data_IF_357437576101
#
_entry.id   IF_357437576101
#
_cell.length_a   1.000
_cell.length_b   1.000
_cell.length_c   1.000
_cell.angle_alpha   90.00
_cell.angle_beta   90.00
_cell.angle_gamma   90.00
#
_symmetry.space_group_name_H-M   'P 1'
#
loop_
_entity.id
_entity.type
_entity.pdbx_description
1 polymer ?
#
# COMPACT_ATOMS: atom_id res chain seq x y z
N UNK A 1 -0.69 -30.19 16.00
CA UNK A 1 -0.94 -30.51 17.37
C UNK A 1 -1.89 -31.55 17.50
N UNK A 2 -3.60 -31.53 17.11
CA UNK A 2 -4.65 -31.95 16.54
C UNK A 2 -4.15 -33.13 15.73
N UNK A 3 -3.34 -33.84 14.83
CA UNK A 3 -3.29 -34.62 14.19
C UNK A 3 -2.57 -35.24 14.80
N UNK A 4 -1.23 -35.30 16.09
CA UNK A 4 -0.74 -35.83 16.47
C UNK A 4 -1.67 -36.67 17.93
N UNK A 5 -2.31 -35.88 18.55
CA UNK A 5 -3.06 -36.16 19.25
C UNK A 5 -3.82 -37.22 18.66
N UNK A 6 -5.27 -37.38 17.60
CA UNK A 6 -5.61 -37.91 16.86
C UNK A 6 -5.05 -39.28 16.52
N UNK A 7 -3.89 -39.24 16.30
CA UNK A 7 -3.37 -40.59 16.10
C UNK A 7 -3.10 -41.27 17.39
N UNK A 8 -2.77 -40.95 18.49
CA UNK A 8 -2.41 -41.18 20.00
C UNK A 8 -3.31 -42.71 20.09
N UNK A 9 -4.16 -42.38 19.53
CA UNK A 9 -5.54 -43.85 20.05
C UNK A 9 -5.47 -45.08 18.90
N UNK A 10 -4.47 -44.41 17.15
CA UNK A 10 -5.00 -44.89 16.41
C UNK A 10 -3.69 -45.42 15.41
N UNK A 11 -2.94 -46.76 15.95
CA UNK A 11 -1.73 -47.04 15.52
C UNK A 11 -1.77 -47.03 13.94
N UNK A 12 -2.48 -47.11 12.97
CA UNK A 12 -2.21 -46.70 11.37
C UNK A 12 -3.75 -46.10 11.63
N UNK A 13 -3.44 -45.14 10.25
CA UNK A 13 -4.35 -44.79 9.35
C UNK A 13 -4.05 -43.81 7.89
N UNK A 14 -4.83 -43.94 7.29
CA UNK A 14 -4.99 -43.48 5.66
C UNK A 14 -5.42 -42.16 5.52
N UNK A 15 -4.61 -41.45 4.24
CA UNK A 15 -4.35 -40.07 4.39
C UNK A 15 -5.90 -39.95 3.63
N UNK A 16 -6.78 -40.61 3.55
CA UNK A 16 -8.11 -40.51 3.23
C UNK A 16 -8.92 -40.37 3.90
N UNK A 17 -9.11 -40.74 5.32
CA UNK A 17 -9.80 -41.14 6.20
C UNK A 17 -9.11 -39.76 7.18
N UNK A 18 -8.07 -39.31 7.07
CA UNK A 18 -7.45 -37.96 7.69
C UNK A 18 -8.19 -37.11 7.38
N UNK A 19 -8.23 -36.76 5.45
CA UNK A 19 -8.74 -35.88 4.93
C UNK A 19 -10.35 -35.74 5.10
N UNK A 20 -10.97 -36.66 5.25
CA UNK A 20 -12.68 -37.18 6.12
C UNK A 20 -12.95 -36.46 7.08
N UNK A 21 -11.97 -36.36 8.14
CA UNK A 21 -12.15 -36.41 9.46
C UNK A 21 -11.38 -34.71 9.95
N UNK A 22 -10.57 -34.39 9.21
CA UNK A 22 -9.87 -33.05 9.29
C UNK A 22 -10.78 -31.73 8.93
N UNK A 23 -11.28 -31.76 7.61
CA UNK A 23 -11.82 -30.71 6.59
C UNK A 23 -11.24 -30.07 6.77
N UNK A 24 -10.12 -30.21 6.49
CA UNK A 24 -8.52 -29.34 5.83
C UNK A 24 -8.36 -29.45 4.18
N UNK A 25 -7.80 -28.70 4.00
CA UNK A 25 -7.69 -28.83 2.01
C UNK A 25 -6.58 -29.56 1.93
N UNK A 26 -6.53 -30.01 1.26
CA UNK A 26 -5.34 -31.70 1.12
C UNK A 26 -4.13 -30.91 1.20
N UNK A 27 -4.14 -30.25 0.55
CA UNK A 27 -2.57 -28.91 0.73
C UNK A 27 -2.11 -28.57 1.89
N UNK A 28 -3.07 -28.31 2.64
CA UNK A 28 -2.88 -28.02 4.47
C UNK A 28 -2.04 -29.46 5.07
N UNK A 29 -2.72 -30.34 4.76
CA UNK A 29 -3.25 -31.56 5.48
C UNK A 29 -1.91 -32.32 4.77
N UNK A 30 -1.28 -32.19 3.56
CA UNK A 30 0.15 -32.80 2.91
C UNK A 30 1.47 -32.10 3.61
N UNK A 31 1.25 -30.74 3.87
CA UNK A 31 2.02 -29.94 4.29
C UNK A 31 1.88 -30.73 6.11
N UNK A 32 1.13 -30.46 6.52
CA UNK A 32 1.30 -31.13 8.29
C UNK A 32 1.27 -32.11 8.49
N UNK A 33 1.49 -33.43 7.31
CA UNK A 33 1.70 -35.02 7.60
C UNK A 33 3.08 -34.62 7.15
N UNK A 34 3.54 -33.75 6.10
CA UNK A 34 5.50 -33.45 6.09
C UNK A 34 5.84 -33.34 7.02
N UNK A 35 5.42 -32.42 7.51
CA UNK A 35 6.28 -31.86 9.22
C UNK A 35 6.29 -33.01 10.50
N UNK A 36 5.36 -33.49 10.32
CA UNK A 36 4.95 -34.64 11.05
C UNK A 36 5.29 -36.21 10.78
N UNK A 37 6.03 -36.28 9.69
CA UNK A 37 6.89 -37.51 9.29
C UNK A 37 8.38 -37.64 9.73
N UNK A 38 8.68 -36.74 10.64
CA UNK A 38 9.74 -37.10 11.48
C UNK A 38 9.61 -37.40 12.93
N UNK A 39 7.91 -38.30 12.95
CA UNK A 39 7.46 -38.51 13.71
C UNK A 39 6.80 -39.63 13.82
N UNK A 40 6.22 -39.65 12.92
CA UNK A 40 5.39 -40.75 11.99
C UNK A 40 6.12 -41.76 11.30
N UNK A 41 6.35 -42.46 11.20
CA UNK A 41 6.89 -43.82 9.60
C UNK A 41 5.63 -43.85 9.13
N UNK A 42 5.99 -44.00 7.72
CA UNK A 42 5.79 -44.33 6.48
C UNK A 42 5.70 -45.80 6.47
N UNK A 43 5.18 -46.83 6.48
CA UNK A 43 4.75 -48.71 6.87
C UNK A 43 5.48 -48.08 4.96
N UNK A 44 6.64 -48.43 4.80
CA UNK A 44 7.60 -49.25 3.89
C UNK A 44 7.88 -50.60 4.59
N UNK A 45 7.67 -51.45 3.55
CA UNK A 45 7.56 -53.13 4.50
C UNK A 45 9.27 -53.41 4.69
N UNK A 46 10.51 -52.92 5.42
CA UNK A 46 11.76 -53.10 5.70
C UNK A 46 12.07 -52.09 7.14
N UNK A 47 12.62 -52.64 7.85
CA UNK A 47 12.81 -52.30 9.35
C UNK A 47 12.37 -52.04 10.42
N UNK A 48 12.39 -52.39 11.36
CA UNK A 48 12.16 -52.78 12.78
C UNK A 48 12.27 -51.33 13.73
N UNK A 49 11.12 -50.64 14.70
CA UNK A 49 11.40 -49.65 15.07
C UNK A 49 12.51 -49.60 16.51
N UNK A 50 13.33 -48.87 15.96
CA UNK A 50 13.98 -48.10 17.00
C UNK A 50 13.67 -47.02 17.75
N UNK A 51 13.50 -46.88 19.34
CA UNK A 51 12.69 -45.48 19.80
C UNK A 51 14.33 -44.73 19.60
N UNK A 52 14.03 -43.75 19.21
CA UNK A 52 14.97 -42.47 18.78
C UNK A 52 14.58 -41.43 20.20
N UNK A 53 15.61 -41.49 21.32
CA UNK A 53 15.19 -40.44 22.82
C UNK A 53 15.70 -39.48 21.97
N UNK A 54 14.72 -38.22 22.24
CA UNK A 54 15.40 -36.82 21.62
C UNK A 54 13.90 -35.68 21.09
N UNK A 55 14.20 -34.77 22.06
CA UNK A 55 13.28 -33.72 21.46
C UNK A 55 13.21 -33.33 19.79
N UNK A 56 11.75 -33.24 19.13
CA UNK A 56 11.66 -33.28 17.82
C UNK A 56 11.05 -31.88 17.73
N UNK A 57 11.73 -30.91 17.24
CA UNK A 57 11.22 -29.54 16.84
C UNK A 57 10.13 -29.77 15.37
N UNK A 58 8.95 -29.71 15.28
CA UNK A 58 7.85 -30.15 14.46
C UNK A 58 6.99 -29.06 14.12
N UNK A 59 7.05 -27.58 14.42
CA UNK A 59 6.98 -26.59 13.57
C UNK A 59 7.39 -26.29 12.14
N UNK A 60 5.79 -26.54 11.39
CA UNK A 60 6.35 -26.66 9.49
C UNK A 60 6.81 -24.96 9.93
N UNK A 61 7.43 -24.80 8.61
CA UNK A 61 7.85 -23.44 8.15
C UNK A 61 6.87 -22.84 7.39
N UNK A 62 6.15 -21.74 8.19
CA UNK A 62 4.83 -20.78 8.15
C UNK A 62 4.96 -20.04 6.67
N UNK A 63 4.37 -21.00 6.10
CA UNK A 63 4.36 -20.78 4.08
C UNK A 63 3.20 -19.90 4.30
N UNK A 64 2.03 -20.37 4.94
CA UNK A 64 0.87 -19.63 4.99
C UNK A 64 1.20 -18.06 5.49
N UNK A 65 1.84 -17.51 6.30
CA UNK A 65 2.14 -15.98 6.50
C UNK A 65 2.98 -15.69 5.39
N UNK A 66 3.91 -15.83 4.76
CA UNK A 66 4.57 -16.01 3.62
C UNK A 66 4.43 -15.58 2.33
N UNK A 67 3.14 -15.86 2.61
CA UNK A 67 2.09 -15.89 1.25
C UNK A 67 0.73 -14.89 1.41
N UNK A 68 0.95 -15.05 2.28
CA UNK A 68 -0.40 -13.35 2.82
C UNK A 68 0.46 -12.28 2.90
N UNK A 69 1.69 -12.04 3.13
CA UNK A 69 2.41 -10.90 2.96
C UNK A 69 3.01 -10.26 1.98
N UNK A 70 3.44 -11.70 0.89
CA UNK A 70 3.55 -10.98 -0.28
C UNK A 70 2.07 -10.81 -1.17
N UNK A 71 0.80 -11.15 -1.19
CA UNK A 71 -0.58 -11.31 -1.79
C UNK A 71 -0.83 -9.42 -1.26
N UNK A 72 -0.73 -9.31 0.53
CA UNK A 72 -1.05 -7.85 0.50
C UNK A 72 -0.46 -7.23 0.32
N UNK A 73 1.10 -7.38 0.57
CA UNK A 73 1.99 -6.23 -0.25
C UNK A 73 1.73 -5.65 -1.74
N UNK A 74 1.24 -6.61 -2.82
CA UNK A 74 0.72 -6.85 -4.00
C UNK A 74 -0.66 -5.72 -4.02
N UNK A 75 -1.61 -6.26 -3.14
CA UNK A 75 -2.97 -5.47 -2.83
C UNK A 75 -2.45 -3.64 -2.91
N UNK A 76 -1.67 -3.75 -2.04
CA UNK A 76 -1.26 -2.29 -1.34
C UNK A 76 -0.55 -2.02 -2.52
N UNK A 77 0.66 -2.22 -3.49
CA UNK A 77 0.98 -1.90 -4.53
C UNK A 77 -0.14 -1.40 -5.49
N UNK A 78 -1.12 -2.01 -5.63
CA UNK A 78 -2.14 -1.99 -6.34
C UNK A 78 -2.80 -0.40 -6.31
N UNK A 79 -2.98 -0.67 -4.75
CA UNK A 79 -4.12 0.76 -4.58
C UNK A 79 -3.32 2.05 -4.84
N UNK A 80 -1.72 1.41 -4.12
CA UNK A 80 -0.94 2.96 -4.25
C UNK A 80 -1.02 3.30 -6.03
N UNK A 81 -0.48 2.55 -6.26
CA UNK A 81 -0.79 2.65 -8.04
C UNK A 81 -2.13 3.22 -8.95
N UNK A 82 -3.59 2.94 -7.79
CA UNK A 82 -4.75 3.63 -8.17
C UNK A 82 -4.84 4.70 -7.65
N UNK A 83 -4.28 5.31 -6.67
CA UNK A 83 -4.12 6.54 -5.80
C UNK A 83 -3.63 7.70 -6.84
N UNK A 84 -2.42 6.74 -7.66
CA UNK A 84 -1.31 7.97 -8.18
C UNK A 84 -2.14 8.36 -10.09
N UNK A 85 -2.91 6.98 -10.46
CA UNK A 85 -3.24 7.64 -11.70
C UNK A 85 -4.66 8.28 -11.49
N UNK A 86 -5.46 8.25 -10.34
CA UNK A 86 -6.70 9.46 -10.31
C UNK A 86 -6.19 10.46 -10.18
N UNK A 87 -4.98 10.87 -8.44
CA UNK A 87 -4.14 11.94 -8.61
C UNK A 87 -3.54 12.50 -9.63
N UNK A 88 -2.88 12.23 -10.33
CA UNK A 88 -2.01 12.35 -11.86
C UNK A 88 -3.47 12.98 -13.05
N UNK A 89 -4.44 12.37 -13.15
CA UNK A 89 -5.06 12.57 -14.21
C UNK A 89 -5.83 14.04 -13.33
N UNK A 90 -6.85 13.72 -12.10
CA UNK A 90 -7.27 15.21 -11.75
C UNK A 90 -6.14 16.52 -12.08
N UNK A 91 -4.66 16.09 -11.90
CA UNK A 91 -3.74 17.45 -11.76
C UNK A 91 -3.94 17.62 -13.28
N UNK A 92 -3.62 17.03 -14.48
CA UNK A 92 -3.77 17.14 -15.26
C UNK A 92 -4.86 18.08 -16.02
N UNK A 93 -6.17 17.75 -15.21
CA UNK A 93 -7.07 18.85 -15.55
C UNK A 93 -7.26 19.76 -14.70
N UNK A 94 -6.11 20.21 -13.91
CA UNK A 94 -6.45 21.28 -13.09
C UNK A 94 -7.50 21.98 -12.23
N UNK A 95 -7.96 23.09 -11.97
CA UNK A 95 -8.99 23.86 -11.24
C UNK A 95 -10.37 23.13 -11.63
N UNK A 96 -10.53 23.22 -13.10
CA UNK A 96 -11.79 22.60 -13.80
C UNK A 96 -12.48 21.26 -13.47
N UNK A 97 -11.47 20.28 -12.86
CA UNK A 97 -11.97 19.05 -12.42
C UNK A 97 -12.61 18.14 -13.86
N UNK A 98 -12.82 16.81 -13.18
CA UNK A 98 -13.65 15.86 -13.66
C UNK A 98 -14.87 15.49 -13.05
N UNK A 99 -15.63 15.16 -14.08
CA UNK A 99 -16.90 14.59 -13.61
C UNK A 99 -16.69 13.01 -13.36
N UNK A 100 -16.87 12.03 -12.26
CA UNK A 100 -16.53 10.95 -11.63
C UNK A 100 -16.80 10.10 -12.84
N UNK A 101 -17.64 9.85 -13.36
CA UNK A 101 -17.70 8.71 -14.44
C UNK A 101 -16.28 8.85 -15.88
N UNK A 102 -16.06 10.34 -16.09
CA UNK A 102 -15.41 10.48 -17.18
C UNK A 102 -13.54 9.99 -16.05
N UNK A 103 -13.65 10.40 -14.94
CA UNK A 103 -12.48 10.22 -14.28
C UNK A 103 -12.39 8.50 -14.62
N UNK A 104 -13.35 7.53 -14.14
CA UNK A 104 -13.24 6.39 -13.74
C UNK A 104 -13.22 5.11 -15.09
N UNK A 105 -13.68 6.59 -16.19
CA UNK A 105 -13.50 5.88 -17.48
C UNK A 105 -11.75 6.15 -18.21
N UNK A 106 -11.64 7.19 -18.01
CA UNK A 106 -10.00 7.28 -17.80
C UNK A 106 -9.34 6.66 -17.31
N UNK A 107 -9.19 6.43 -15.52
CA UNK A 107 -8.15 5.52 -14.99
C UNK A 107 -8.44 4.06 -15.10
N UNK A 108 -9.09 3.38 -15.65
CA UNK A 108 -9.45 2.43 -16.28
C UNK A 108 -8.63 2.36 -17.42
N UNK A 109 -8.86 2.73 -18.44
CA UNK A 109 -8.11 3.36 -19.61
C UNK A 109 -6.60 3.48 -19.30
N UNK A 110 -6.11 4.07 -18.51
CA UNK A 110 -4.65 4.72 -17.94
C UNK A 110 -4.37 2.91 -17.54
N UNK A 111 -5.17 2.30 -16.47
CA UNK A 111 -4.92 1.17 -15.85
C UNK A 111 -4.35 0.01 -17.34
N UNK A 112 -5.37 -0.04 -18.07
CA UNK A 112 -5.18 -1.19 -18.72
C UNK A 112 -3.24 -0.52 -19.74
N UNK A 113 -3.44 0.31 -20.32
CA UNK A 113 -2.57 1.21 -20.85
C UNK A 113 -1.04 0.64 -19.86
N UNK A 114 -0.77 0.85 -18.75
CA UNK A 114 0.17 0.34 -17.90
C UNK A 114 0.46 1.39 -17.35
N UNK A 115 1.51 1.90 -16.68
CA UNK A 115 2.03 3.10 -16.34
C UNK A 115 3.18 3.42 -16.91
N UNK A 116 3.30 4.26 -17.97
CA UNK A 116 4.45 4.97 -18.55
C UNK A 116 5.19 5.96 -17.08
N UNK A 117 6.46 6.07 -17.57
CA UNK A 117 7.15 5.16 -16.87
C UNK A 117 7.49 5.38 -15.07
N UNK A 118 7.87 4.59 -14.24
CA UNK A 118 9.28 3.90 -14.24
C UNK A 118 9.30 2.41 -14.26
N UNK A 119 9.86 1.59 -15.00
CA UNK A 119 9.72 0.38 -15.12
C UNK A 119 10.66 -0.12 -13.86
N UNK A 120 10.11 -0.96 -13.33
CA UNK A 120 10.15 -1.58 -12.10
C UNK A 120 8.78 -1.93 -10.83
N UNK A 121 7.79 -0.93 -11.22
CA UNK A 121 6.65 -1.07 -10.41
C UNK A 121 5.86 -1.93 -10.23
N UNK A 122 5.20 -2.34 -11.55
CA UNK A 122 4.99 -3.19 -11.86
C UNK A 122 5.39 -4.92 -12.33
N UNK A 123 6.76 -4.71 -12.29
CA UNK A 123 7.14 -6.52 -12.56
C UNK A 123 6.44 -7.44 -11.33
N UNK A 124 6.20 -6.58 -9.84
CA UNK A 124 5.36 -7.98 -8.95
C UNK A 124 3.67 -7.84 -9.01
N UNK A 125 3.34 -6.92 -10.14
CA UNK A 125 1.57 -6.47 -10.28
C UNK A 125 1.64 -7.72 -11.30
N UNK A 126 1.11 -8.58 -10.98
CA UNK A 126 0.89 -9.52 -12.34
C UNK A 126 0.00 -9.38 -13.37
N UNK A 127 0.83 -9.53 -14.85
CA UNK A 127 0.59 -8.62 -15.87
C UNK A 127 -1.50 -9.18 -16.45
N UNK A 128 -2.04 -9.35 -15.65
CA UNK A 128 -3.57 -9.76 -15.40
C UNK A 128 -4.71 -9.27 -14.44
N UNK A 129 -4.06 -8.12 -13.23
CA UNK A 129 -4.92 -8.15 -12.21
C UNK A 129 -6.03 -6.95 -12.50
N UNK A 130 -7.23 -7.29 -12.80
CA UNK A 130 -8.64 -6.69 -13.55
C UNK A 130 -8.70 -5.77 -12.41
N UNK A 131 -8.13 -4.18 -12.84
CA UNK A 131 -9.10 -3.36 -12.41
C UNK A 131 -10.61 -3.19 -12.99
N UNK A 132 -11.75 -3.37 -11.72
CA UNK A 132 -12.95 -3.23 -12.10
C UNK A 132 -13.20 -1.27 -11.72
N UNK A 133 -14.56 -0.61 -12.47
CA UNK A 133 -15.09 0.83 -11.77
C UNK A 133 -15.17 0.66 -10.37
N UNK A 134 -15.23 -0.43 -9.49
CA UNK A 134 -15.47 -0.59 -8.25
C UNK A 134 -14.12 -0.18 -7.48
N UNK A 135 -13.34 -1.23 -8.12
CA UNK A 135 -11.80 -0.54 -7.37
C UNK A 135 -11.65 0.91 -7.80
N UNK A 136 -11.83 1.68 -8.34
CA UNK A 136 -11.79 3.12 -9.03
C UNK A 136 -12.73 4.14 -7.93
N UNK A 137 -13.71 3.56 -7.86
CA UNK A 137 -15.00 4.46 -6.95
C UNK A 137 -14.22 4.13 -5.29
N UNK A 138 -14.12 2.97 -4.61
CA UNK A 138 -13.61 3.33 -3.78
C UNK A 138 -12.13 3.84 -3.56
N UNK A 139 -11.13 3.98 -4.53
CA UNK A 139 -9.94 4.86 -4.53
C UNK A 139 -10.37 6.17 -4.52
N UNK A 140 -11.18 6.67 -5.29
CA UNK A 140 -11.90 7.91 -5.02
C UNK A 140 -12.52 8.59 -3.50
N UNK A 141 -13.18 7.17 -3.16
CA UNK A 141 -13.96 7.44 -1.69
C UNK A 141 -13.07 7.72 -0.72
N UNK A 142 -11.87 6.79 -1.14
CA UNK A 142 -10.69 6.87 0.03
C UNK A 142 -9.80 8.37 0.19
N UNK A 143 -10.09 8.95 -1.25
CA UNK A 143 -8.99 10.23 -1.39
C UNK A 143 -9.70 11.41 -1.21
N UNK A 144 -11.06 11.41 -1.22
CA UNK A 144 -11.87 12.44 -0.43
C UNK A 144 -12.28 12.45 0.86
N UNK A 145 -11.72 11.19 1.71
CA UNK A 145 -11.92 11.04 2.90
C UNK A 145 -10.15 11.59 3.60
N UNK A 146 -9.17 11.56 2.99
CA UNK A 146 -8.34 11.97 3.39
C UNK A 146 -7.90 13.70 2.77
N UNK A 147 -9.24 14.46 2.70
CA UNK A 147 -9.46 15.79 1.66
C UNK A 147 -7.95 15.65 0.68
N UNK A 148 -7.66 14.96 0.20
CA UNK A 148 -6.46 14.75 -1.34
C UNK A 148 -7.63 15.45 -2.68
N UNK A 149 -8.72 14.64 -2.34
CA UNK A 149 -9.72 15.29 -3.61
C UNK A 149 -11.14 16.38 -3.20
N UNK A 150 -11.47 17.18 -3.57
CA UNK A 150 -12.32 18.10 -3.18
C UNK A 150 -13.95 17.85 -4.31
N UNK A 151 -14.88 17.50 -3.91
CA UNK A 151 -15.92 17.32 -4.99
C UNK A 151 -16.61 19.55 -5.17
N UNK A 152 -16.88 19.58 -6.06
CA UNK A 152 -17.44 21.09 -6.29
C UNK A 152 -18.58 21.26 -6.00
N UNK A 153 -18.85 22.61 -5.28
CA UNK A 153 -19.73 22.85 -4.10
C UNK A 153 -21.78 22.34 -4.77
N UNK A 154 -21.32 23.15 -5.89
CA UNK A 154 -22.79 23.18 -6.86
C UNK A 154 -23.27 21.47 -7.56
N UNK A 155 -21.53 21.06 -8.03
CA UNK A 155 -21.80 20.42 -8.79
C UNK A 155 -20.93 18.97 -7.93
N UNK A 156 -21.92 17.97 -7.06
CA UNK A 156 -20.91 17.07 -6.31
C UNK A 156 -20.86 16.04 -7.31
N UNK A 157 -20.87 15.49 -8.20
CA UNK A 157 -19.95 14.72 -9.70
C UNK A 157 -19.03 15.33 -9.86
N UNK A 158 -18.45 16.18 -10.10
CA UNK A 158 -17.14 17.19 -10.43
C UNK A 158 -15.91 17.00 -9.17
N UNK A 159 -14.68 16.19 -9.60
CA UNK A 159 -13.87 16.37 -8.49
C UNK A 159 -12.84 17.31 -9.02
N UNK A 160 -12.13 17.18 -7.94
CA UNK A 160 -10.38 18.08 -8.62
C UNK A 160 -9.40 17.85 -7.11
N UNK A 161 -8.23 17.97 -8.10
CA UNK A 161 -7.57 17.86 -6.76
C UNK A 161 -7.35 18.77 -5.96
N UNK A 162 -7.54 18.79 -4.43
CA UNK A 162 -7.17 18.94 -3.13
C UNK A 162 -5.69 19.50 -3.25
N UNK A 163 -5.58 21.08 -3.41
CA UNK A 163 -3.80 21.86 -3.13
C UNK A 163 -4.06 21.52 -1.73
N UNK A 164 -3.00 21.21 -1.01
CA UNK A 164 -3.09 20.95 0.28
C UNK A 164 -2.97 22.59 0.75
N UNK A 165 -3.45 23.25 1.16
CA UNK A 165 -3.85 24.86 1.55
C UNK A 165 -3.11 24.80 2.53
N UNK A 166 -1.75 25.45 2.60
CA UNK A 166 -0.64 25.50 3.67
C UNK A 166 -1.65 26.81 4.70
N UNK A 167 -2.81 26.76 5.15
CA UNK A 167 -3.10 28.15 5.46
C UNK A 167 -2.62 28.03 6.78
N UNK A 168 -1.46 28.91 6.27
CA UNK A 168 -0.82 30.39 7.62
C UNK A 168 -1.95 30.88 7.55
N UNK A 169 -2.99 30.92 8.08
CA UNK A 169 -4.11 31.74 8.21
C UNK A 169 -3.70 33.08 8.34
N UNK A 170 -3.18 34.06 8.17
CA UNK A 170 -3.61 35.34 8.75
C UNK A 170 -4.09 35.87 9.36
N UNK A 171 -3.91 35.07 10.84
CA UNK A 171 -5.34 35.95 11.87
C UNK A 171 -5.47 37.58 11.69
N UNK A 172 -6.39 38.20 11.40
CA UNK A 172 -6.56 39.35 10.99
C UNK A 172 -6.84 39.57 12.30
N UNK A 173 -6.38 40.12 13.34
CA UNK A 173 -6.73 40.01 14.78
C UNK A 173 -6.87 41.70 13.95
N UNK A 174 -8.20 42.40 14.40
CA UNK A 174 -8.33 43.73 13.72
C UNK A 174 -8.20 44.29 15.19
N UNK A 175 -7.02 44.82 15.26
CA UNK A 175 -6.92 45.63 16.62
C UNK A 175 -7.14 47.29 16.18
N UNK A 176 -7.98 47.97 16.93
CA UNK A 176 -8.57 49.38 16.70
C UNK A 176 -7.76 50.73 15.66
N UNK A 177 -8.14 51.50 15.45
CA UNK A 177 -7.46 52.38 14.66
C UNK A 177 -7.11 53.66 15.55
N UNK A 178 -5.65 53.34 16.12
CA UNK A 178 -5.40 54.61 17.77
C UNK A 178 -4.40 54.62 18.13
N UNK A 179 -3.83 54.69 16.96
CA UNK A 179 -1.91 55.71 17.56
C UNK A 179 -1.36 55.95 16.32
N UNK A 180 -1.52 57.36 15.86
CA UNK A 180 -1.15 58.24 15.39
C UNK A 180 1.05 58.55 15.55
N UNK A 181 1.83 57.43 15.26
CA UNK A 181 3.31 57.15 15.93
C UNK A 181 3.84 56.93 14.56
N UNK A 182 5.53 56.95 14.31
CA UNK A 182 6.43 56.53 12.79
C UNK A 182 6.71 55.36 13.70
N UNK A 183 6.03 54.17 12.76
CA UNK A 183 6.28 52.76 13.17
C UNK A 183 8.01 52.61 13.21
N UNK A 184 8.29 52.06 13.66
CA UNK A 184 9.84 51.81 13.88
C UNK A 184 10.18 50.37 12.87
N UNK A 185 11.95 50.72 12.13
CA UNK A 185 11.80 50.27 11.16
C UNK A 185 12.14 48.54 11.24
N UNK A 186 10.70 48.06 10.52
CA UNK A 186 11.20 46.56 10.41
C UNK A 186 12.78 46.09 10.07
N UNK A 187 13.29 45.89 10.62
CA UNK A 187 14.81 45.34 10.97
C UNK A 187 14.57 43.62 10.40
N UNK A 188 14.10 43.20 9.47
CA UNK A 188 14.25 41.80 8.81
C UNK A 188 15.70 41.47 9.26
N UNK A 189 15.99 40.10 10.05
CA UNK A 189 17.09 39.55 10.03
C UNK A 189 17.23 38.73 8.95
N UNK A 190 17.87 38.63 8.28
CA UNK A 190 18.03 37.19 6.98
C UNK A 190 19.07 36.35 7.87
N UNK A 191 18.68 35.31 8.33
CA UNK A 191 19.26 33.78 8.59
C UNK A 191 19.70 33.27 7.26
N UNK A 192 20.59 33.31 7.39
CA UNK A 192 22.07 32.69 5.93
C UNK A 192 21.58 31.36 6.13
N UNK A 193 20.89 30.23 5.65
CA UNK A 193 21.29 29.03 5.93
C UNK A 193 22.42 28.41 4.98
N UNK A 194 23.05 28.52 5.47
CA UNK A 194 24.43 27.21 4.96
C UNK A 194 24.11 26.07 4.22
N UNK A 195 23.84 25.39 3.36
CA UNK A 195 23.34 24.80 2.80
C UNK A 195 24.70 24.02 2.50
N UNK A 196 25.31 23.09 3.62
CA UNK A 196 26.63 22.10 3.21
C UNK A 196 26.23 21.53 1.98
N UNK A 197 27.07 21.37 1.26
CA UNK A 197 27.26 21.15 -0.81
C UNK A 197 27.28 19.68 -0.69
N UNK A 198 26.62 19.24 -1.11
CA UNK A 198 27.09 17.62 -1.78
C UNK A 198 27.61 17.73 -3.19
N UNK A 199 28.96 17.60 -3.69
CA UNK A 199 29.53 18.12 -4.64
C UNK A 199 29.24 17.32 -5.75
N UNK A 200 28.21 17.64 -6.35
CA UNK A 200 28.76 17.78 -7.98
C UNK A 200 27.87 18.15 -8.77
N UNK A 201 28.28 18.87 -9.93
CA UNK A 201 27.32 19.89 -11.04
C UNK A 201 28.10 21.28 -10.31
N UNK A 202 28.70 21.95 -10.76
CA UNK A 202 29.34 23.13 -11.05
C UNK A 202 28.27 23.75 -12.60
N UNK A 203 27.78 24.86 -12.61
CA UNK A 203 27.90 25.76 -13.75
C UNK A 203 26.46 26.68 -13.51
N UNK A 204 26.71 27.78 -12.74
CA UNK A 204 26.21 29.34 -13.39
C UNK A 204 24.38 29.15 -13.64
N UNK A 205 24.13 29.91 -12.96
CA UNK A 205 22.46 30.52 -13.45
C UNK A 205 22.15 30.97 -12.45
N UNK A 206 22.42 32.30 -11.21
CA UNK A 206 21.95 32.70 -10.18
C UNK A 206 20.42 33.77 -11.18
N UNK A 207 19.22 32.96 -10.87
CA UNK A 207 18.01 33.17 -10.74
C UNK A 207 17.57 34.28 -9.78
N UNK A 208 17.85 35.39 -9.43
CA UNK A 208 16.78 36.04 -8.56
C UNK A 208 15.31 36.32 -9.33
N UNK A 209 14.78 35.94 -9.04
CA UNK A 209 13.11 36.74 -8.94
C UNK A 209 12.97 37.14 -8.00
N UNK A 210 12.85 37.94 -8.27
CA UNK A 210 11.55 39.35 -7.91
C UNK A 210 10.41 39.16 -7.50
N UNK A 211 9.26 39.09 -7.07
CA UNK A 211 8.45 39.52 -7.13
C UNK A 211 7.68 40.49 -6.04
N UNK A 212 7.44 41.96 -6.63
CA UNK A 212 6.74 43.13 -6.23
C UNK A 212 7.35 44.17 -6.77
N UNK A 213 6.10 44.55 -7.99
CA UNK A 213 5.99 46.01 -8.83
C UNK A 213 7.09 46.10 -9.48
#
# INVERSE_FOLDING_TARGET
MWLLLYLNDLKVVSVESLLALSELPPHVLKQAIGAALRVLKIRDDSEEPRPRRGNVWLIPPQTYLKAEDEEGRNLEKRRNLLNCLVVRILKAHGDEGLHIDRLVYLVLEAWKKGPCPPRGLVSGLGRGAMCSSTDVLSCILHLLGKGTLRRHDDRPQMLFYAVPTTVMEPHTESLNPGSSGPNPPLTFHTLQIRSRGVPYASCTGTQSFSTFR
#
